data_IF_255902797873
#
_entry.id   IF_255902797873
#
_cell.length_a   1.000
_cell.length_b   1.000
_cell.length_c   1.000
_cell.angle_alpha   90.00
_cell.angle_beta   90.00
_cell.angle_gamma   90.00
#
_symmetry.space_group_name_H-M   'P 1'
#
loop_
_entity.id
_entity.type
_entity.pdbx_description
1 polymer ?
#
# COMPACT_ATOMS: atom_id res chain seq x y z
N UNK A 1 4.20 16.75 -18.27
CA UNK A 1 2.78 15.96 -17.69
C UNK A 1 2.74 14.63 -17.06
N UNK A 2 1.99 14.29 -16.17
CA UNK A 2 2.55 13.38 -15.40
C UNK A 2 0.77 12.36 -15.83
N UNK A 3 1.61 11.58 -16.77
CA UNK A 3 0.59 10.37 -17.17
C UNK A 3 -0.62 9.84 -16.15
N UNK A 4 -1.76 10.06 -16.80
CA UNK A 4 -2.89 9.15 -15.74
C UNK A 4 -2.94 7.71 -16.05
N UNK A 5 -3.89 7.52 -15.14
CA UNK A 5 -3.64 5.90 -14.77
C UNK A 5 -3.66 5.32 -16.00
N UNK A 6 -2.92 3.82 -16.33
CA UNK A 6 -2.47 2.82 -17.21
C UNK A 6 -4.12 2.33 -17.02
N UNK A 7 -4.92 2.44 -17.95
CA UNK A 7 -6.56 1.70 -18.02
C UNK A 7 -6.25 0.00 -18.46
N UNK A 8 -7.03 -0.56 -16.83
CA UNK A 8 -6.77 -2.21 -17.12
C UNK A 8 -7.88 -2.63 -17.02
N UNK A 9 -8.44 -3.11 -18.25
CA UNK A 9 -9.82 -3.46 -18.55
C UNK A 9 -8.91 -5.18 -18.27
N UNK A 10 -10.07 -6.32 -18.10
CA UNK A 10 -10.39 -7.69 -18.33
C UNK A 10 -10.07 -7.77 -19.74
N UNK A 11 -9.79 -6.76 -20.51
CA UNK A 11 -9.40 -7.71 -22.70
C UNK A 11 -8.02 -6.49 -22.76
N UNK A 12 -7.20 -6.39 -21.66
CA UNK A 12 -6.29 -5.25 -21.60
C UNK A 12 -4.85 -6.25 -22.04
N UNK A 13 -5.28 -7.41 -21.63
CA UNK A 13 -4.25 -8.41 -21.89
C UNK A 13 -3.79 -8.79 -23.73
N UNK A 14 -4.71 -8.44 -24.31
CA UNK A 14 -4.24 -8.32 -26.23
C UNK A 14 -3.18 -7.24 -26.50
N UNK A 15 -2.96 -6.34 -25.63
CA UNK A 15 -2.46 -5.24 -26.07
C UNK A 15 -0.74 -4.98 -26.18
N UNK A 16 -0.54 -5.81 -24.57
CA UNK A 16 0.28 -5.68 -24.22
C UNK A 16 0.91 -7.12 -24.53
N UNK A 17 1.41 -7.46 -25.58
CA UNK A 17 1.93 -8.83 -26.10
C UNK A 17 3.30 -9.15 -25.05
N UNK A 18 3.13 -9.21 -23.66
CA UNK A 18 4.68 -9.85 -23.32
C UNK A 18 5.08 -11.36 -23.16
N UNK A 19 3.85 -11.68 -24.12
CA UNK A 19 4.46 -13.56 -24.21
C UNK A 19 5.25 -13.88 -25.87
N UNK A 20 5.28 -13.08 -26.70
CA UNK A 20 5.90 -12.58 -27.86
C UNK A 20 7.74 -12.47 -27.61
N UNK A 21 7.76 -11.98 -26.28
CA UNK A 21 9.30 -11.77 -26.06
C UNK A 21 9.60 -13.30 -24.76
N UNK A 22 8.54 -13.91 -24.14
CA UNK A 22 8.64 -15.10 -23.79
C UNK A 22 9.23 -16.47 -24.46
N UNK A 23 8.94 -16.56 -26.17
CA UNK A 23 9.20 -17.43 -26.79
C UNK A 23 10.56 -17.16 -27.37
N UNK A 24 11.26 -16.59 -26.56
CA UNK A 24 13.09 -16.12 -27.46
C UNK A 24 13.47 -17.18 -25.88
N UNK A 25 13.97 -17.87 -26.34
CA UNK A 25 14.65 -19.38 -25.73
C UNK A 25 15.72 -18.94 -24.89
N UNK A 26 16.64 -17.95 -24.95
CA UNK A 26 17.60 -16.78 -25.31
C UNK A 26 17.40 -15.84 -23.51
N UNK A 27 16.42 -15.71 -23.47
CA UNK A 27 15.87 -14.42 -22.22
C UNK A 27 16.54 -14.95 -21.01
N UNK A 28 16.86 -14.73 -20.18
CA UNK A 28 17.36 -14.71 -18.39
C UNK A 28 15.87 -14.43 -17.52
N UNK A 29 15.29 -16.08 -17.44
CA UNK A 29 13.86 -15.90 -16.82
C UNK A 29 14.01 -14.90 -15.77
N UNK A 30 15.00 -14.67 -15.23
CA UNK A 30 14.94 -14.05 -13.88
C UNK A 30 14.93 -12.16 -14.06
N UNK A 31 15.25 -11.70 -15.39
CA UNK A 31 15.45 -10.50 -15.66
C UNK A 31 13.59 -10.17 -16.13
N UNK A 32 12.90 -10.89 -16.75
CA UNK A 32 11.55 -11.05 -17.46
C UNK A 32 10.56 -10.56 -16.16
N UNK A 33 10.81 -11.64 -15.06
CA UNK A 33 10.28 -11.96 -13.66
C UNK A 33 10.46 -10.56 -12.86
N UNK A 34 11.69 -10.24 -12.85
CA UNK A 34 11.68 -8.75 -12.60
C UNK A 34 11.34 -7.06 -12.68
N UNK A 35 10.76 -7.82 -14.29
CA UNK A 35 10.50 -6.51 -15.12
C UNK A 35 9.07 -6.45 -14.65
N UNK A 36 8.54 -7.67 -14.93
CA UNK A 36 7.14 -8.36 -14.61
C UNK A 36 6.55 -7.70 -12.91
N UNK A 37 7.40 -7.69 -12.30
CA UNK A 37 6.95 -7.56 -10.88
C UNK A 37 7.11 -6.26 -10.98
N UNK A 38 8.03 -5.15 -11.42
CA UNK A 38 8.25 -3.74 -11.62
C UNK A 38 6.87 -3.14 -11.88
N UNK A 39 6.86 -4.04 -13.47
CA UNK A 39 5.34 -3.32 -13.90
C UNK A 39 4.30 -3.67 -13.35
N UNK A 40 3.95 -4.41 -12.46
CA UNK A 40 3.38 -4.83 -11.37
C UNK A 40 2.80 -3.76 -10.48
N UNK A 41 3.91 -3.68 -10.19
CA UNK A 41 3.61 -2.74 -8.74
C UNK A 41 3.52 -1.31 -8.94
N UNK A 42 4.03 -0.92 -10.65
CA UNK A 42 3.57 0.14 -10.99
C UNK A 42 2.31 0.58 -11.33
N UNK A 43 1.57 -0.48 -11.81
CA UNK A 43 0.23 -0.61 -12.82
C UNK A 43 -0.82 -1.04 -11.70
N UNK A 44 -0.44 -1.92 -10.21
CA UNK A 44 -1.97 -2.22 -9.43
C UNK A 44 -1.11 -2.22 -8.37
N UNK A 45 -0.59 -1.09 -7.54
CA UNK A 45 -0.02 -0.59 -5.90
C UNK A 45 -1.06 -1.21 -5.04
N UNK A 46 -0.09 -2.01 -3.98
CA UNK A 46 -0.87 -2.33 -2.67
C UNK A 46 -1.98 -1.64 -2.06
N UNK A 47 -1.21 -0.45 -2.19
CA UNK A 47 -1.85 1.12 -1.51
C UNK A 47 -2.07 1.84 -2.86
N UNK A 48 -3.11 2.81 -2.85
CA UNK A 48 -3.53 3.24 -3.88
C UNK A 48 -3.15 5.05 -2.59
N UNK A 49 -2.67 6.52 -3.03
CA UNK A 49 -3.02 7.43 -2.72
C UNK A 49 -3.81 8.20 -3.71
N UNK A 50 -4.43 8.89 -3.59
CA UNK A 50 -5.13 10.07 -4.29
C UNK A 50 -6.04 11.19 -3.77
N UNK A 51 -4.16 12.15 -4.12
CA UNK A 51 -4.22 13.67 -3.54
C UNK A 51 -3.82 14.40 -4.77
N UNK A 52 -4.33 15.49 -4.51
CA UNK A 52 -3.90 16.64 -5.13
C UNK A 52 -4.74 16.31 -6.85
N UNK A 53 -5.41 16.09 -6.81
CA UNK A 53 -6.59 15.77 -8.14
C UNK A 53 -7.60 16.24 -8.24
N UNK A 54 -7.99 16.38 -9.22
CA UNK A 54 -9.32 17.18 -9.76
C UNK A 54 -10.11 16.42 -10.76
N UNK A 55 -11.09 15.36 -10.62
CA UNK A 55 -11.44 14.50 -11.54
C UNK A 55 -13.12 15.25 -12.07
N UNK A 56 -13.09 15.46 -13.46
CA UNK A 56 -14.14 16.20 -14.21
C UNK A 56 -13.73 17.29 -14.66
N UNK A 57 -12.56 18.27 -14.46
CA UNK A 57 -12.65 19.80 -14.80
C UNK A 57 -11.99 19.77 -16.40
N UNK A 58 -11.64 18.52 -17.27
CA UNK A 58 -11.78 19.05 -18.68
C UNK A 58 -12.42 18.16 -19.65
N UNK A 59 -13.44 17.47 -18.95
CA UNK A 59 -14.80 17.05 -19.55
C UNK A 59 -15.23 18.17 -20.33
N UNK A 60 -15.62 17.61 -21.92
CA UNK A 60 -16.25 18.02 -22.92
C UNK A 60 -17.57 17.96 -22.28
N UNK A 61 -18.32 19.70 -23.15
CA UNK A 61 -19.35 20.11 -21.95
C UNK A 61 -20.22 20.05 -23.65
N UNK A 62 -20.41 19.45 -24.51
CA UNK A 62 -21.09 19.40 -25.26
C UNK A 62 -22.48 18.21 -25.58
N UNK A 63 -21.81 17.34 -24.49
CA UNK A 63 -23.07 15.96 -24.29
C UNK A 63 -23.08 16.21 -22.51
N UNK A 64 -23.97 16.77 -22.54
CA UNK A 64 -24.91 17.04 -20.79
C UNK A 64 -24.68 15.56 -20.14
N UNK A 65 -24.97 14.31 -20.75
CA UNK A 65 -24.56 13.01 -20.35
C UNK A 65 -23.45 12.49 -20.03
N UNK A 66 -22.76 12.92 -20.77
CA UNK A 66 -21.11 12.01 -20.76
C UNK A 66 -20.55 12.91 -19.12
N UNK A 67 -19.93 11.65 -18.81
CA UNK A 67 -19.33 11.96 -17.35
C UNK A 67 -17.52 11.59 -17.42
N UNK A 68 -17.14 11.71 -17.12
CA UNK A 68 -15.56 11.91 -16.93
C UNK A 68 -15.49 10.86 -15.86
N UNK A 69 -15.04 9.25 -16.28
CA UNK A 69 -14.90 8.25 -15.93
C UNK A 69 -13.23 8.36 -14.87
N UNK A 70 -12.96 7.82 -14.10
CA UNK A 70 -12.22 7.64 -13.32
C UNK A 70 -12.21 6.13 -12.12
N UNK A 71 -11.10 5.07 -12.30
CA UNK A 71 -11.33 4.06 -11.49
C UNK A 71 -10.10 3.83 -10.78
N UNK A 72 -10.40 3.47 -9.70
CA UNK A 72 -9.19 3.43 -9.06
C UNK A 72 -9.19 2.34 -7.80
N UNK A 73 -8.08 1.07 -7.93
CA UNK A 73 -8.17 -0.11 -7.70
C UNK A 73 -6.83 -0.12 -6.91
N UNK A 74 -7.33 -0.70 -5.77
CA UNK A 74 -5.84 -1.04 -4.95
C UNK A 74 -6.11 -2.61 -4.19
N UNK A 75 -4.96 -3.26 -4.10
CA UNK A 75 -4.63 -4.62 -3.69
C UNK A 75 -5.47 -4.46 -1.70
N UNK A 76 -4.50 -3.59 -1.10
CA UNK A 76 -4.55 -3.55 0.40
C UNK A 76 -6.01 -2.15 0.42
N UNK A 77 -5.47 -0.86 0.28
CA UNK A 77 -6.28 -0.08 0.51
C UNK A 77 -6.29 1.19 -0.07
N UNK A 78 -7.57 1.94 -0.70
CA UNK A 78 -7.67 3.04 -1.52
C UNK A 78 -6.94 4.01 -0.26
N UNK A 79 -6.70 5.38 -0.68
CA UNK A 79 -6.19 6.68 0.62
C UNK A 79 -6.76 7.84 -0.24
N UNK A 80 -7.78 8.48 0.08
CA UNK A 80 -8.15 9.85 -0.57
C UNK A 80 -8.05 10.68 0.67
N UNK A 81 -7.38 12.27 -0.04
CA UNK A 81 -7.41 13.25 0.87
C UNK A 81 -6.30 13.99 0.56
N UNK A 82 -5.89 15.24 1.26
CA UNK A 82 -4.59 16.59 0.70
C UNK A 82 -3.16 16.28 1.41
N UNK A 83 -3.60 15.71 2.57
CA UNK A 83 -2.44 14.82 3.19
C UNK A 83 -1.67 13.71 3.80
N UNK A 84 -1.92 13.44 2.33
CA UNK A 84 -1.77 11.84 2.35
C UNK A 84 -0.37 10.89 2.34
N UNK A 85 0.21 11.67 1.64
CA UNK A 85 1.47 11.17 0.66
C UNK A 85 2.28 12.37 0.86
N UNK A 86 3.74 12.23 0.49
CA UNK A 86 4.85 12.68 0.61
C UNK A 86 5.11 13.14 -1.22
N UNK A 87 4.57 11.94 -1.92
CA UNK A 87 4.78 11.63 -3.48
C UNK A 87 4.41 12.52 -4.05
N UNK A 88 3.20 13.26 -3.76
CA UNK A 88 2.36 14.06 -4.40
C UNK A 88 2.38 15.44 -3.99
N UNK A 89 2.41 16.53 -4.80
CA UNK A 89 2.20 17.87 -4.30
C UNK A 89 1.05 18.00 -3.41
N UNK A 90 0.98 18.56 -2.11
CA UNK A 90 0.12 19.03 -1.10
C UNK A 90 -1.50 19.32 -1.61
N UNK A 91 -2.83 18.89 -1.75
CA UNK A 91 -3.68 19.84 -2.14
C UNK A 91 -5.16 18.83 -2.82
N UNK A 92 -5.89 19.38 -2.63
CA UNK A 92 -7.80 18.53 -2.40
C UNK A 92 -7.54 17.25 -3.19
N UNK A 93 -7.99 16.61 -3.04
CA UNK A 93 -8.96 15.80 -3.91
C UNK A 93 -10.52 16.08 -4.21
N UNK A 94 -10.67 16.07 -5.55
CA UNK A 94 -11.95 17.49 -5.56
C UNK A 94 -12.73 16.41 -6.79
N UNK A 95 -14.23 15.96 -6.91
CA UNK A 95 -14.79 15.70 -8.08
C UNK A 95 -15.53 16.65 -8.00
N UNK A 96 -15.47 16.46 -9.55
CA UNK A 96 -16.51 17.94 -10.17
C UNK A 96 -17.67 17.37 -10.56
N UNK A 97 -18.77 17.81 -10.75
CA UNK A 97 -20.12 17.57 -11.15
C UNK A 97 -20.24 17.03 -12.41
N UNK A 98 -19.05 17.09 -13.08
CA UNK A 98 -19.15 15.58 -14.29
C UNK A 98 -18.09 14.56 -13.66
N UNK A 99 -17.92 14.47 -12.76
CA UNK A 99 -17.04 13.22 -12.51
C UNK A 99 -17.65 12.43 -11.87
N UNK A 100 -17.35 10.77 -11.98
CA UNK A 100 -17.47 9.48 -11.99
C UNK A 100 -16.38 8.75 -11.53
N UNK A 101 -16.13 8.79 -10.11
CA UNK A 101 -15.17 7.55 -9.67
C UNK A 101 -15.76 6.54 -8.35
N UNK A 102 -15.18 5.74 -9.40
CA UNK A 102 -15.15 4.02 -8.39
C UNK A 102 -14.10 4.00 -7.83
N UNK A 103 -13.97 3.55 -6.60
CA UNK A 103 -12.76 3.21 -5.96
C UNK A 103 -12.61 1.50 -5.38
N UNK A 104 -12.52 1.07 -5.39
CA UNK A 104 -11.88 -0.30 -4.13
C UNK A 104 -10.88 -0.80 -3.69
N UNK A 105 -10.77 -1.64 -2.97
CA UNK A 105 -9.65 -2.09 -2.33
C UNK A 105 -10.47 -3.29 -1.55
N UNK A 106 -9.71 -4.58 -1.31
CA UNK A 106 -9.88 -5.63 -0.18
C UNK A 106 -10.26 -5.26 1.03
N UNK A 107 -9.21 -4.20 1.66
CA UNK A 107 -9.53 -3.52 2.30
C UNK A 107 -10.11 -2.25 3.45
N UNK A 108 -10.63 -1.78 2.04
CA UNK A 108 -11.22 -0.85 1.92
C UNK A 108 -10.49 0.60 1.38
N UNK A 109 -11.63 1.56 1.05
CA UNK A 109 -11.40 2.77 1.07
C UNK A 109 -11.71 3.83 2.03
N UNK A 110 -10.34 4.70 2.89
CA UNK A 110 -10.17 5.71 3.79
C UNK A 110 -10.51 6.78 3.35
N UNK A 111 -11.35 7.82 3.55
CA UNK A 111 -11.41 9.33 3.65
C UNK A 111 -11.09 10.00 4.42
N UNK A 112 -9.92 10.73 4.39
CA UNK A 112 -9.41 11.82 4.76
C UNK A 112 -9.62 12.89 4.37
N UNK A 113 -8.89 14.12 5.49
CA UNK A 113 -9.41 15.70 5.17
C UNK A 113 -8.75 16.08 3.70
N UNK A 114 -9.39 16.67 3.02
CA UNK A 114 -9.15 17.39 2.05
C UNK A 114 -10.09 16.62 0.55
N UNK A 115 -10.88 15.36 1.07
CA UNK A 115 -11.68 15.30 -0.59
C UNK A 115 -12.75 15.48 0.10
N UNK A 116 -13.36 16.12 -1.39
CA UNK A 116 -14.43 17.27 -2.18
C UNK A 116 -15.27 16.28 -2.83
N UNK A 117 -16.51 16.70 -2.67
CA UNK A 117 -17.18 16.07 -4.18
C UNK A 117 -18.27 17.46 -4.08
N UNK A 118 -18.53 17.52 -5.55
CA UNK A 118 -19.62 18.45 -6.31
C UNK A 118 -21.28 17.78 -6.37
N UNK A 119 -22.04 18.53 -6.04
CA UNK A 119 -23.33 18.38 -6.25
C UNK A 119 -23.42 18.25 -7.92
N UNK A 120 -23.79 17.03 -7.91
CA UNK A 120 -23.86 15.81 -8.92
C UNK A 120 -23.07 15.09 -10.17
N UNK A 121 -22.05 15.04 -8.73
CA UNK A 121 -20.35 13.92 -9.06
C UNK A 121 -21.15 12.52 -8.75
N UNK A 122 -21.11 11.35 -9.17
CA UNK A 122 -20.67 10.60 -8.79
C UNK A 122 -19.43 9.76 -8.13
N UNK A 123 -20.07 9.21 -6.97
CA UNK A 123 -18.59 8.37 -6.16
C UNK A 123 -19.11 7.30 -5.38
N UNK A 124 -18.48 5.98 -6.23
CA UNK A 124 -18.45 4.92 -5.47
C UNK A 124 -17.71 3.95 -4.96
N UNK A 125 -17.55 4.14 -3.44
CA UNK A 125 -16.08 3.27 -2.56
C UNK A 125 -17.13 2.02 -2.38
N UNK A 126 -16.65 1.26 -2.64
CA UNK A 126 -17.04 -0.24 -2.45
C UNK A 126 -15.86 -1.51 -1.63
N UNK A 127 -15.92 -2.15 -1.12
CA UNK A 127 -14.50 -2.89 -0.61
C UNK A 127 -14.85 -4.37 -0.99
N UNK A 128 -13.96 -4.75 -2.28
CA UNK A 128 -14.07 -5.88 -2.95
C UNK A 128 -12.74 -6.51 -3.28
N UNK A 129 -12.47 -7.62 -3.24
CA UNK A 129 -11.23 -8.33 -3.70
C UNK A 129 -11.59 -9.31 -5.28
N UNK A 130 -11.00 -9.29 -6.19
CA UNK A 130 -10.61 -10.07 -7.46
C UNK A 130 -10.46 -11.17 -7.32
N UNK A 131 -10.16 -12.01 -6.19
CA UNK A 131 -9.50 -13.32 -5.88
C UNK A 131 -7.92 -13.42 -6.58
N UNK A 132 -7.33 -12.39 -7.37
CA UNK A 132 -6.18 -12.22 -7.97
C UNK A 132 -5.10 -12.13 -6.92
N UNK A 133 -4.97 -13.30 -6.14
CA UNK A 133 -4.27 -13.06 -4.91
C UNK A 133 -2.36 -13.26 -5.69
N UNK A 134 -2.40 -11.74 -5.36
CA UNK A 134 -0.57 -11.65 -5.68
C UNK A 134 0.24 -13.20 -5.12
N UNK A 135 1.26 -14.04 -5.46
CA UNK A 135 2.02 -14.31 -4.89
C UNK A 135 3.11 -13.52 -4.09
N UNK A 136 2.19 -13.49 -3.12
CA UNK A 136 3.52 -12.91 -1.80
C UNK A 136 4.34 -14.13 -1.94
N UNK A 137 5.25 -13.65 -2.37
CA UNK A 137 6.47 -14.70 -2.25
C UNK A 137 6.36 -15.28 -0.70
N UNK A 138 5.93 -16.58 -0.59
CA UNK A 138 5.80 -17.15 0.62
C UNK A 138 6.80 -17.93 0.20
N UNK A 139 7.71 -16.72 1.81
CA UNK A 139 9.15 -17.04 2.34
C UNK A 139 9.01 -18.60 2.80
N UNK A 140 10.03 -19.38 2.29
CA UNK A 140 9.95 -20.85 2.36
C UNK A 140 8.85 -21.56 3.26
N UNK A 141 8.10 -21.52 3.17
CA UNK A 141 7.52 -23.25 3.77
C UNK A 141 8.14 -24.19 3.98
N UNK A 142 9.19 -24.33 5.10
CA UNK A 142 9.79 -25.35 5.40
C UNK A 142 8.52 -26.10 5.66
N UNK A 143 8.23 -27.05 4.86
CA UNK A 143 7.60 -28.60 4.74
C UNK A 143 8.28 -29.73 6.04
N UNK A 144 7.09 -29.72 7.00
CA UNK A 144 7.11 -30.76 8.01
C UNK A 144 5.70 -31.49 7.76
N UNK A 145 5.46 -32.39 6.93
CA UNK A 145 4.07 -32.75 7.12
C UNK A 145 2.88 -33.38 7.96
N UNK A 146 1.56 -33.26 7.66
CA UNK A 146 0.84 -33.68 8.50
C UNK A 146 -0.81 -33.54 8.12
N UNK A 147 -1.12 -34.64 6.84
CA UNK A 147 -2.29 -34.89 6.69
C UNK A 147 -3.72 -34.32 7.16
N UNK A 148 -4.40 -34.19 6.17
CA UNK A 148 -6.03 -34.31 6.64
C UNK A 148 -6.78 -33.28 6.81
N UNK A 149 -8.07 -32.96 6.28
CA UNK A 149 -9.16 -33.29 5.61
C UNK A 149 -10.54 -31.74 6.83
N UNK A 150 -11.07 -31.58 5.32
CA UNK A 150 -12.79 -31.31 5.46
C UNK A 150 -13.08 -30.38 5.69
N UNK A 151 -13.76 -29.33 4.87
CA UNK A 151 -15.03 -28.65 4.97
C UNK A 151 -16.00 -27.95 5.77
N UNK A 152 -15.99 -26.86 6.07
CA UNK A 152 -17.38 -26.45 6.14
C UNK A 152 -17.49 -24.73 6.19
N UNK A 153 -18.17 -23.93 5.42
CA UNK A 153 -18.77 -23.18 5.50
C UNK A 153 -19.78 -22.64 6.50
N UNK A 154 -19.95 -22.20 7.19
CA UNK A 154 -21.16 -21.69 8.48
C UNK A 154 -21.09 -19.99 8.67
N UNK A 155 -21.70 -19.37 7.92
CA UNK A 155 -22.76 -18.40 8.16
C UNK A 155 -22.39 -17.79 9.34
N UNK A 156 -22.28 -16.65 9.25
CA UNK A 156 -22.98 -15.30 9.79
C UNK A 156 -24.10 -15.28 10.99
N UNK A 157 -23.71 -15.04 12.66
CA UNK A 157 -24.62 -14.34 13.47
C UNK A 157 -23.58 -13.36 14.07
N UNK A 158 -24.36 -12.12 13.29
CA UNK A 158 -24.03 -10.90 14.17
C UNK A 158 -25.02 -10.73 15.40
N UNK A 159 -24.11 -10.73 16.42
CA UNK A 159 -24.57 -10.19 17.72
C UNK A 159 -24.74 -8.98 17.92
N UNK A 160 -25.57 -7.91 18.01
CA UNK A 160 -25.70 -6.29 18.43
C UNK A 160 -26.12 -6.75 19.55
N UNK A 161 -25.33 -6.49 21.24
CA UNK A 161 -25.20 -5.73 22.09
C UNK A 161 -25.04 -4.38 21.78
N UNK A 162 -25.79 -3.64 23.09
CA UNK A 162 -26.01 -1.98 22.53
C UNK A 162 -25.10 -1.28 23.67
N UNK A 163 -25.05 -0.26 23.66
CA UNK A 163 -24.44 1.06 24.26
C UNK A 163 -23.10 0.94 24.97
N UNK A 164 -22.06 1.95 24.64
CA UNK A 164 -21.54 3.36 25.51
C UNK A 164 -20.31 3.77 24.90
N UNK A 165 -20.65 5.27 24.45
CA UNK A 165 -19.60 6.34 24.70
C UNK A 165 -18.91 5.97 25.37
N UNK A 166 -17.20 5.41 24.95
CA UNK A 166 -16.00 6.15 25.48
C UNK A 166 -14.69 6.63 24.25
N UNK A 167 -14.55 7.49 23.81
CA UNK A 167 -13.71 8.36 23.22
C UNK A 167 -12.65 7.40 24.20
N UNK A 168 -11.65 6.97 23.54
CA UNK A 168 -10.30 7.25 23.91
C UNK A 168 -9.07 5.29 24.54
N UNK A 169 -7.87 5.41 23.76
CA UNK A 169 -7.43 4.24 23.66
C UNK A 169 -7.30 3.28 22.92
N UNK A 170 -7.39 3.53 21.68
CA UNK A 170 -6.30 2.50 20.96
C UNK A 170 -5.49 3.08 20.14
N UNK A 171 -4.26 3.97 21.13
CA UNK A 171 -2.86 4.08 20.35
C UNK A 171 -2.37 3.43 19.48
N UNK A 172 -2.61 3.28 18.25
CA UNK A 172 -1.61 2.34 17.68
C UNK A 172 -0.24 2.66 17.88
N UNK A 173 0.91 1.90 18.84
CA UNK A 173 1.63 2.33 19.02
C UNK A 173 2.60 2.64 17.73
N UNK A 174 3.49 3.16 17.34
CA UNK A 174 3.80 3.12 15.86
C UNK A 174 5.38 3.71 16.43
N UNK A 175 6.35 2.62 15.74
CA UNK A 175 8.09 2.54 15.61
C UNK A 175 7.81 3.95 14.92
N UNK A 176 9.08 4.63 15.66
CA UNK A 176 9.62 5.84 15.58
C UNK A 176 11.35 5.79 14.97
N UNK A 177 11.49 6.52 14.34
CA UNK A 177 13.24 6.52 14.19
C UNK A 177 13.51 8.27 13.95
N UNK A 178 14.61 8.63 14.68
CA UNK A 178 14.79 10.21 15.13
C UNK A 178 16.22 10.37 14.81
N UNK A 179 16.87 11.37 13.45
CA UNK A 179 18.30 11.81 13.57
C UNK A 179 18.56 12.34 14.79
N UNK A 180 19.66 11.96 14.62
CA UNK A 180 20.34 12.83 16.38
C UNK A 180 21.75 13.37 15.32
N UNK A 181 21.28 14.89 15.34
CA UNK A 181 22.35 15.59 14.75
C UNK A 181 23.92 15.67 15.60
N UNK A 182 23.47 15.46 16.99
CA UNK A 182 24.75 15.36 17.79
C UNK A 182 25.81 14.68 17.46
N UNK A 183 25.69 13.06 16.66
CA UNK A 183 26.14 12.14 16.51
C UNK A 183 26.15 11.16 15.30
N UNK A 184 25.96 11.65 14.15
CA UNK A 184 25.99 11.16 12.90
C UNK A 184 24.84 9.99 13.17
N UNK A 185 24.05 9.73 14.23
CA UNK A 185 23.33 8.36 14.43
C UNK A 185 21.90 8.68 14.24
N UNK A 186 20.88 7.97 14.48
CA UNK A 186 19.83 7.61 14.97
C UNK A 186 19.26 6.76 15.93
N UNK A 187 18.41 7.39 16.27
CA UNK A 187 17.36 7.17 17.75
C UNK A 187 16.46 6.05 17.29
N UNK A 188 16.34 4.77 17.48
CA UNK A 188 14.86 4.20 16.61
C UNK A 188 13.84 3.93 18.22
N UNK A 189 12.88 4.86 18.50
CA UNK A 189 12.19 4.38 19.47
C UNK A 189 10.90 3.32 19.24
N UNK A 190 11.01 2.12 19.86
CA UNK A 190 9.99 1.01 19.75
C UNK A 190 8.77 0.73 20.29
N UNK A 191 7.44 0.76 19.42
CA UNK A 191 6.23 0.70 20.33
C UNK A 191 6.07 -0.46 21.55
N UNK A 192 6.99 -1.14 22.06
CA UNK A 192 7.24 -2.73 22.95
C UNK A 192 8.54 -3.24 23.01
N UNK A 193 8.84 -3.74 23.95
CA UNK A 193 10.21 -4.61 24.02
C UNK A 193 10.10 -5.56 23.75
N UNK A 194 9.20 -6.12 23.42
CA UNK A 194 8.52 -7.58 22.87
C UNK A 194 8.57 -7.87 21.50
N UNK A 195 9.89 -7.50 20.96
CA UNK A 195 10.53 -8.32 19.40
C UNK A 195 11.65 -8.28 19.21
N UNK A 196 12.30 -8.66 17.97
CA UNK A 196 13.48 -8.49 17.26
C UNK A 196 13.45 -7.22 16.15
N UNK A 197 14.17 -6.34 15.87
CA UNK A 197 14.76 -5.61 14.87
C UNK A 197 15.91 -5.97 14.14
N UNK A 198 15.43 -5.55 12.75
CA UNK A 198 16.45 -5.94 11.94
C UNK A 198 16.47 -4.69 11.26
N UNK A 199 18.04 -4.46 10.61
CA UNK A 199 18.40 -3.23 10.00
C UNK A 199 19.35 -3.74 8.66
N UNK A 200 18.73 -3.57 7.37
CA UNK A 200 19.43 -3.81 5.84
C UNK A 200 19.73 -2.70 5.41
N UNK A 201 20.90 -2.73 4.99
CA UNK A 201 20.67 -1.62 3.05
C UNK A 201 19.69 -2.01 2.20
N UNK A 202 19.94 -0.78 0.99
CA UNK A 202 18.99 -1.32 -0.34
C UNK A 202 19.04 -2.80 -0.69
N UNK A 203 20.76 -3.15 -0.66
CA UNK A 203 20.97 -4.80 -1.36
C UNK A 203 20.60 -5.77 -0.34
N UNK A 204 19.48 -5.62 0.49
CA UNK A 204 19.13 -6.34 1.77
C UNK A 204 20.02 -7.08 2.39
N UNK A 205 21.66 -6.63 2.66
CA UNK A 205 22.43 -6.94 3.50
C UNK A 205 22.55 -6.35 4.78
N UNK A 206 22.08 -7.52 5.96
CA UNK A 206 21.83 -7.26 7.34
C UNK A 206 23.23 -6.38 7.83
N UNK A 207 22.94 -5.70 8.29
CA UNK A 207 24.01 -4.61 9.39
C UNK A 207 23.44 -4.85 10.75
N UNK A 208 22.34 -4.96 11.26
CA UNK A 208 22.59 -5.65 12.46
C UNK A 208 20.72 -6.01 12.65
N UNK A 209 21.07 -7.07 13.79
CA UNK A 209 19.73 -7.99 14.06
C UNK A 209 19.76 -8.62 15.34
N UNK A 210 19.07 -8.27 16.14
CA UNK A 210 18.71 -7.69 17.73
C UNK A 210 17.44 -8.22 18.26
N UNK A 211 17.25 -8.79 19.22
CA UNK A 211 16.16 -8.29 20.58
C UNK A 211 15.71 -7.12 20.75
N UNK A 212 14.65 -6.25 21.12
CA UNK A 212 14.42 -5.09 21.59
C UNK A 212 15.05 -5.57 23.61
N UNK A 213 16.18 -4.63 23.79
CA UNK A 213 16.26 -4.97 24.98
C UNK A 213 15.75 -3.43 25.57
N UNK A 214 15.64 -2.82 25.19
CA UNK A 214 15.42 -1.17 25.42
C UNK A 214 14.38 -0.77 24.73
N UNK A 215 13.41 0.16 24.95
CA UNK A 215 12.36 0.87 24.32
C UNK A 215 13.03 1.62 23.24
N UNK A 216 14.28 2.22 23.63
CA UNK A 216 15.08 3.19 22.68
C UNK A 216 16.40 2.83 22.18
N UNK A 217 16.89 2.48 21.13
CA UNK A 217 18.47 2.63 20.76
C UNK A 217 18.88 3.17 19.79
N UNK A 218 20.21 3.68 19.87
CA UNK A 218 21.00 4.38 19.26
C UNK A 218 21.92 3.40 18.22
N UNK A 219 22.08 3.90 16.95
CA UNK A 219 22.63 3.00 16.22
C UNK A 219 23.44 4.32 15.38
N UNK A 220 24.70 4.06 14.65
CA UNK A 220 25.25 5.03 13.35
C UNK A 220 25.26 3.80 12.67
N UNK A 221 24.79 4.82 11.36
CA UNK A 221 24.79 4.11 10.28
C UNK A 221 25.86 4.79 9.29
N UNK A 222 27.03 4.27 7.78
CA UNK A 222 27.10 5.02 6.92
C UNK A 222 26.07 5.74 6.04
N UNK A 223 26.99 6.47 5.32
CA UNK A 223 26.43 7.07 4.26
C UNK A 223 25.64 6.33 3.72
N UNK A 224 24.33 6.35 3.32
CA UNK A 224 23.30 5.58 2.78
C UNK A 224 21.59 5.45 2.84
N UNK A 225 20.90 4.74 2.08
CA UNK A 225 19.77 3.95 2.65
C UNK A 225 19.44 2.77 3.30
N UNK A 226 19.09 2.93 4.53
CA UNK A 226 18.92 1.67 5.21
C UNK A 226 17.01 1.46 5.60
N UNK A 227 16.62 0.33 5.73
CA UNK A 227 15.60 0.00 6.56
C UNK A 227 15.61 -0.52 7.95
N UNK A 228 15.02 -0.23 8.46
CA UNK A 228 14.92 -0.80 10.07
C UNK A 228 13.20 -1.51 9.79
N UNK A 229 13.64 -3.36 10.15
CA UNK A 229 12.16 -3.46 10.33
C UNK A 229 12.29 -4.21 11.72
N UNK A 230 11.32 -3.93 12.35
CA UNK A 230 10.81 -4.34 13.52
C UNK A 230 9.31 -5.65 13.67
N UNK A 231 10.08 -6.52 13.96
CA UNK A 231 8.80 -7.37 14.12
C UNK A 231 8.45 -7.89 15.86
N UNK A 232 6.83 -7.64 15.95
CA UNK A 232 6.71 -8.21 17.42
C UNK A 232 5.27 -9.08 16.82
N UNK A 233 4.89 -9.27 18.02
CA UNK A 233 3.20 -10.31 17.97
C UNK A 233 2.06 -9.68 17.37
N UNK A 234 2.72 -8.12 17.81
CA UNK A 234 1.25 -7.28 17.04
C UNK A 234 1.43 -6.96 15.49
N UNK A 235 2.44 -7.90 14.74
CA UNK A 235 2.65 -7.46 13.47
C UNK A 235 4.92 -7.14 13.03
N UNK A 236 4.45 -6.64 11.90
CA UNK A 236 5.84 -6.10 11.64
C UNK A 236 5.64 -4.40 10.99
N UNK A 237 6.57 -4.09 11.62
CA UNK A 237 6.74 -2.57 11.19
C UNK A 237 7.97 -1.94 10.56
N UNK A 238 7.75 -1.17 9.53
CA UNK A 238 8.87 -0.92 8.69
C UNK A 238 9.53 0.35 8.32
N UNK A 239 10.71 0.93 8.78
CA UNK A 239 11.03 2.12 8.43
C UNK A 239 12.20 3.03 7.95
N UNK A 240 12.04 3.69 6.69
CA UNK A 240 12.85 3.83 6.34
C UNK A 240 14.18 4.98 6.72
N UNK A 241 15.34 4.84 6.64
CA UNK A 241 16.16 5.51 7.24
C UNK A 241 17.31 5.98 5.95
N UNK A 242 17.57 7.60 6.12
CA UNK A 242 18.48 7.78 4.92
C UNK A 242 19.51 8.56 6.18
N UNK A 243 21.07 8.30 5.45
CA UNK A 243 22.12 8.67 6.69
C UNK A 243 22.65 9.70 5.18
N UNK A 244 23.25 10.54 5.79
CA UNK A 244 23.59 11.91 4.72
C UNK A 244 25.33 11.90 5.01
#
# INVERSE_FOLDING_TARGET
MPFEAIYCDPQTYQYIKMQESVDDDDLDDTYLVHTRNFILDEVEADIVYLQNKTIGKNHIQWDPNSRYKAWYKAYDKVIIGDTITPKTNLGPFIIEKTGEVNAYACNGVVMKPGFHTQQGSKYHAFVHCDGCSRPREQGMKTNNGGSNESNADEKLALHVVPNKSEDDIHQKTVLKVYPNPSDNGFTIEFPEMNGFYIITNTNGKRLKESKVLSKTIFIELPKGIYFVKWKSTNGVQTKKIIAL
#
